data_IF_487701450340
#
_entry.id   IF_487701450340
#
_cell.length_a   1.000
_cell.length_b   1.000
_cell.length_c   1.000
_cell.angle_alpha   90.00
_cell.angle_beta   90.00
_cell.angle_gamma   90.00
#
_symmetry.space_group_name_H-M   'P 1'
#
loop_
_entity.id
_entity.type
_entity.pdbx_description
1 polymer ?
#
# COMPACT_ATOMS: atom_id res chain seq x y z
N UNK A 1 10.27 27.53 11.79
CA UNK A 1 10.93 27.95 10.79
C UNK A 1 9.50 29.55 10.10
N UNK A 2 10.12 29.97 9.30
CA UNK A 2 9.53 31.26 8.69
C UNK A 2 8.45 30.83 7.78
N UNK A 3 7.03 31.27 7.80
CA UNK A 3 5.92 31.05 6.77
C UNK A 3 6.46 31.44 5.45
N UNK A 4 7.38 32.10 4.76
CA UNK A 4 8.33 32.64 3.77
C UNK A 4 8.95 31.88 3.13
N UNK A 5 9.60 31.23 3.79
CA UNK A 5 10.82 30.08 3.78
C UNK A 5 10.34 28.85 3.28
N UNK A 6 8.86 28.94 4.02
CA UNK A 6 7.87 27.58 3.40
C UNK A 6 7.16 27.67 2.27
N UNK A 7 6.98 28.74 1.87
CA UNK A 7 5.74 29.25 0.64
C UNK A 7 7.79 29.26 -0.37
N UNK A 8 8.54 30.17 -0.37
CA UNK A 8 9.39 29.74 -1.59
C UNK A 8 9.85 28.35 -1.42
N UNK A 9 10.26 27.40 -0.87
CA UNK A 9 10.45 26.19 -0.79
C UNK A 9 9.16 25.11 -1.64
N UNK A 10 8.01 25.85 -1.31
CA UNK A 10 7.31 24.91 -1.92
C UNK A 10 6.74 25.37 -3.56
N UNK A 11 6.82 26.61 -3.79
CA UNK A 11 6.83 27.34 -4.94
C UNK A 11 7.94 26.50 -6.07
N UNK A 12 9.22 26.31 -5.45
CA UNK A 12 10.03 25.76 -6.45
C UNK A 12 10.16 24.01 -6.23
N UNK A 13 9.40 23.60 -5.70
CA UNK A 13 8.99 22.14 -5.71
C UNK A 13 7.79 21.90 -6.53
N UNK A 14 7.02 22.27 -6.55
CA UNK A 14 5.48 22.35 -7.34
C UNK A 14 6.21 22.94 -8.62
N UNK A 15 7.06 23.83 -8.85
CA UNK A 15 7.02 24.09 -10.57
C UNK A 15 8.30 22.94 -11.35
N UNK A 16 8.94 21.98 -10.33
CA UNK A 16 9.52 21.23 -10.79
C UNK A 16 9.22 19.80 -10.78
N UNK A 17 8.05 19.34 -10.46
CA UNK A 17 7.56 18.62 -10.67
C UNK A 17 6.19 18.49 -11.45
N UNK A 18 5.97 19.82 -12.23
CA UNK A 18 5.06 19.97 -12.89
C UNK A 18 5.62 20.00 -14.35
N UNK A 19 7.37 20.03 -14.49
CA UNK A 19 8.17 19.54 -15.61
C UNK A 19 8.73 18.02 -15.66
N UNK A 20 8.47 17.63 -14.58
CA UNK A 20 8.42 16.15 -14.93
C UNK A 20 7.50 14.94 -14.86
N UNK A 21 5.74 15.41 -14.52
CA UNK A 21 4.69 14.46 -14.53
C UNK A 21 4.37 14.76 -16.09
N UNK A 22 4.66 14.78 -17.15
CA UNK A 22 3.84 15.14 -18.34
C UNK A 22 2.99 14.22 -19.61
N UNK A 23 3.46 13.00 -18.62
CA UNK A 23 2.78 11.99 -19.41
C UNK A 23 1.97 11.05 -18.80
N UNK A 24 1.23 11.04 -17.49
CA UNK A 24 0.96 10.23 -16.92
C UNK A 24 -0.91 10.68 -16.72
N UNK A 25 -1.02 9.58 -17.50
CA UNK A 25 -3.06 10.00 -17.96
C UNK A 25 -3.85 9.79 -16.39
N UNK A 26 -4.46 10.64 -15.84
CA UNK A 26 -5.37 10.46 -14.62
C UNK A 26 -4.93 11.21 -13.76
N UNK A 27 -3.72 11.95 -13.60
CA UNK A 27 -3.37 12.28 -12.45
C UNK A 27 -3.65 13.86 -12.61
N UNK A 28 -4.38 14.48 -13.91
CA UNK A 28 -4.45 15.79 -14.23
C UNK A 28 -5.64 16.34 -13.18
N UNK A 29 -6.52 15.37 -13.22
CA UNK A 29 -8.21 16.13 -12.33
C UNK A 29 -7.81 15.99 -10.70
N UNK A 30 -6.60 15.62 -10.22
CA UNK A 30 -6.54 15.51 -8.88
C UNK A 30 -5.10 16.78 -8.72
N UNK A 31 -4.45 16.73 -9.42
CA UNK A 31 -3.38 18.18 -9.83
C UNK A 31 -4.56 19.43 -9.64
N UNK A 32 -5.51 19.41 -10.48
CA UNK A 32 -5.88 20.86 -10.76
C UNK A 32 -7.00 21.22 -9.20
N UNK A 33 -6.97 20.41 -8.96
CA UNK A 33 -7.89 20.30 -7.20
C UNK A 33 -6.77 20.88 -6.65
N UNK A 34 -5.46 20.52 -6.41
CA UNK A 34 -4.49 20.93 -5.52
C UNK A 34 -3.66 22.05 -5.86
N UNK A 35 -3.72 22.32 -7.50
CA UNK A 35 -3.73 23.76 -8.03
C UNK A 35 -4.47 25.23 -7.40
N UNK A 36 -5.75 25.03 -7.34
CA UNK A 36 -7.09 26.08 -6.95
C UNK A 36 -6.63 25.87 -5.48
N UNK A 37 -6.16 24.91 -4.31
CA UNK A 37 -6.50 25.24 -3.41
C UNK A 37 -7.47 25.64 -2.53
N UNK A 38 -7.59 26.12 -1.35
CA UNK A 38 -8.67 27.17 -0.70
C UNK A 38 -9.44 27.78 -1.48
N UNK A 39 -10.57 27.48 -1.87
CA UNK A 39 -11.23 28.49 -2.57
C UNK A 39 -11.89 30.26 -2.06
N UNK A 40 -12.11 31.48 -1.70
CA UNK A 40 -12.05 32.48 -1.38
C UNK A 40 -11.39 32.12 0.46
N UNK A 41 -12.59 32.40 1.13
CA UNK A 41 -12.22 32.13 2.79
C UNK A 41 -12.47 30.88 3.46
N UNK A 42 -12.27 29.81 2.40
CA UNK A 42 -12.31 28.33 3.06
C UNK A 42 -11.03 27.88 4.24
N UNK A 43 -12.18 27.04 5.26
CA UNK A 43 -11.38 27.00 6.34
C UNK A 43 -10.82 25.29 5.78
N UNK A 44 -9.43 24.88 6.92
CA UNK A 44 -8.82 23.86 6.18
C UNK A 44 -9.53 22.39 6.71
N UNK A 45 -10.69 22.51 7.01
CA UNK A 45 -11.67 21.33 7.51
C UNK A 45 -12.65 21.72 6.46
N UNK A 46 -12.78 22.72 5.64
CA UNK A 46 -13.55 22.43 4.08
C UNK A 46 -13.17 22.19 3.15
N UNK A 47 -11.85 22.67 2.77
CA UNK A 47 -11.07 22.09 1.97
C UNK A 47 -10.54 20.55 2.14
N UNK A 48 -10.50 19.85 3.12
CA UNK A 48 -9.94 19.05 3.45
C UNK A 48 -11.46 18.08 3.23
N UNK A 49 -12.56 18.47 3.26
CA UNK A 49 -14.10 17.86 3.18
C UNK A 49 -14.31 17.68 1.56
N UNK A 50 -14.00 18.82 1.02
CA UNK A 50 -13.81 19.38 -0.89
C UNK A 50 -13.01 18.03 -1.20
N UNK A 51 -11.84 17.79 -1.06
CA UNK A 51 -10.61 16.90 -1.27
C UNK A 51 -11.21 15.40 -0.87
N UNK A 52 -11.75 15.34 0.40
CA UNK A 52 -12.53 13.66 0.48
C UNK A 52 -13.61 13.70 -0.26
N UNK A 53 -14.67 14.15 -0.26
CA UNK A 53 -15.88 14.45 -1.09
C UNK A 53 -15.60 13.60 -3.08
N UNK A 54 -14.39 14.31 -3.72
CA UNK A 54 -13.82 13.64 -4.85
C UNK A 54 -13.28 12.47 -4.99
N UNK A 55 -12.28 12.35 -3.90
CA UNK A 55 -11.90 10.50 -3.54
C UNK A 55 -13.57 9.48 -3.25
N UNK A 56 -14.44 9.99 -2.97
CA UNK A 56 -15.51 9.03 -2.97
C UNK A 56 -16.08 9.49 -4.14
N UNK A 57 -16.04 10.36 -5.08
CA UNK A 57 -16.47 9.75 -6.52
C UNK A 57 -15.50 9.16 -7.35
N UNK A 58 -14.38 8.85 -6.62
CA UNK A 58 -13.29 7.89 -7.44
C UNK A 58 -13.65 6.65 -7.23
N UNK A 59 -14.34 6.68 -6.03
CA UNK A 59 -14.64 5.38 -5.49
C UNK A 59 -15.63 4.70 -5.76
N UNK A 60 -16.94 5.65 -6.49
CA UNK A 60 -17.50 5.19 -7.15
C UNK A 60 -17.90 4.91 -8.79
N UNK A 61 -16.46 5.41 -9.11
CA UNK A 61 -15.93 4.66 -10.46
C UNK A 61 -15.51 3.47 -10.50
N UNK A 62 -15.18 3.18 -9.36
CA UNK A 62 -14.29 1.36 -8.95
C UNK A 62 -15.61 0.36 -8.32
N UNK A 63 -16.86 0.93 -8.20
CA UNK A 63 -17.80 0.27 -8.25
C UNK A 63 -18.23 -0.90 -9.84
N UNK A 64 -17.92 -0.18 -10.53
CA UNK A 64 -18.33 -0.98 -12.23
C UNK A 64 -17.12 -1.87 -12.44
N UNK A 65 -16.29 -2.45 -11.31
CA UNK A 65 -15.24 -3.59 -11.02
C UNK A 65 -15.77 -4.29 -10.32
N UNK A 66 -16.43 -4.00 -9.02
CA UNK A 66 -16.55 -4.90 -8.46
C UNK A 66 -18.56 -5.43 -8.64
N UNK A 67 -19.20 -6.09 -9.30
CA UNK A 67 -20.31 -6.07 -9.32
C UNK A 67 -21.50 -6.22 -8.46
N UNK A 68 -22.52 -5.33 -8.19
CA UNK A 68 -23.04 -5.29 -7.32
C UNK A 68 -24.09 -5.93 -6.45
N UNK A 69 -24.21 -6.27 -5.53
CA UNK A 69 -24.87 -7.35 -4.48
C UNK A 69 -26.04 -6.77 -4.48
N UNK A 70 -26.82 -7.92 -5.36
CA UNK A 70 -28.33 -7.75 -5.20
C UNK A 70 -28.81 -8.01 -4.09
N UNK A 71 -29.49 -7.26 -3.80
CA UNK A 71 -30.39 -7.24 -2.57
C UNK A 71 -31.72 -7.97 -3.44
N UNK A 72 -32.34 -8.77 -3.02
CA UNK A 72 -33.73 -9.89 -2.91
C UNK A 72 -33.69 -11.50 -2.80
N UNK A 73 -33.70 -11.81 -1.68
CA UNK A 73 -34.33 -13.61 -2.05
C UNK A 73 -35.47 -13.47 -0.60
N UNK A 74 -36.71 -13.83 -0.58
CA UNK A 74 -37.59 -14.19 0.40
C UNK A 74 -37.28 -15.36 1.34
N UNK A 75 -37.57 -15.08 2.29
CA UNK A 75 -37.34 -16.41 3.56
C UNK A 75 -37.82 -18.45 2.90
N UNK A 76 -37.23 -19.04 2.56
CA UNK A 76 -37.45 -19.95 2.23
C UNK A 76 -37.40 -20.99 3.79
N UNK A 77 -38.42 -21.54 4.40
CA UNK A 77 -38.59 -22.28 5.35
C UNK A 77 -37.91 -23.72 5.21
N UNK A 78 -36.59 -23.95 5.90
CA UNK A 78 -35.84 -25.21 5.87
C UNK A 78 -36.48 -25.92 7.38
N UNK A 79 -36.95 -27.25 6.93
CA UNK A 79 -37.07 -27.62 8.51
C UNK A 79 -36.03 -28.99 9.02
N UNK A 80 -35.27 -28.33 9.95
CA UNK A 80 -34.01 -29.56 10.22
C UNK A 80 -32.98 -28.63 11.20
N UNK A 81 -32.89 -27.42 11.39
CA UNK A 81 -31.53 -27.03 11.94
C UNK A 81 -31.84 -26.25 13.28
N UNK A 82 -30.99 -26.33 13.85
CA UNK A 82 -30.65 -25.30 15.73
C UNK A 82 -31.40 -24.07 14.90
N UNK A 83 -32.19 -23.44 15.62
CA UNK A 83 -32.33 -21.78 16.01
C UNK A 83 -31.20 -21.00 16.08
N UNK A 84 -30.48 -20.36 14.66
CA UNK A 84 -29.35 -19.55 14.96
C UNK A 84 -29.60 -18.37 15.97
N UNK A 85 -28.92 -17.84 15.69
CA UNK A 85 -28.42 -16.44 16.47
C UNK A 85 -28.40 -15.79 15.14
N UNK A 86 -29.17 -14.57 15.29
CA UNK A 86 -28.73 -13.21 13.87
C UNK A 86 -27.58 -12.17 14.17
N UNK A 87 -26.68 -12.10 14.02
CA UNK A 87 -25.78 -11.05 14.59
C UNK A 87 -25.57 -10.05 13.58
N UNK A 88 -26.07 -9.64 12.67
CA UNK A 88 -25.74 -9.07 11.48
C UNK A 88 -24.98 -7.51 11.50
N UNK A 89 -25.27 -7.20 12.51
CA UNK A 89 -24.76 -5.60 12.87
C UNK A 89 -23.02 -5.55 12.95
N UNK A 90 -22.68 -7.15 13.78
CA UNK A 90 -21.40 -7.78 14.10
C UNK A 90 -20.53 -8.09 12.68
N UNK A 91 -21.43 -9.15 11.84
CA UNK A 91 -21.02 -9.58 10.76
C UNK A 91 -20.15 -8.18 9.55
N UNK A 92 -20.82 -7.34 9.65
CA UNK A 92 -20.56 -5.80 8.74
C UNK A 92 -19.13 -5.89 9.60
N UNK A 93 -19.35 -5.57 10.79
CA UNK A 93 -18.15 -4.98 11.68
C UNK A 93 -16.54 -6.11 10.88
N UNK A 94 -16.85 -7.22 11.42
CA UNK A 94 -16.20 -8.31 11.04
C UNK A 94 -15.33 -8.19 9.89
N UNK A 95 -16.71 -7.89 8.71
CA UNK A 95 -16.13 -8.26 7.11
C UNK A 95 -15.04 -6.92 6.80
N UNK A 96 -15.82 -5.82 7.71
CA UNK A 96 -14.74 -4.64 7.71
C UNK A 96 -13.05 -4.84 7.95
N UNK A 97 -13.10 -5.35 8.68
CA UNK A 97 -11.79 -5.98 9.79
C UNK A 97 -11.17 -6.78 9.27
N UNK A 98 -12.27 -7.58 8.35
CA UNK A 98 -11.14 -8.98 7.59
C UNK A 98 -10.52 -8.18 5.94
N UNK A 99 -11.41 -7.05 5.59
CA UNK A 99 -11.03 -6.57 4.46
C UNK A 99 -9.55 -5.41 4.66
N UNK A 100 -9.33 -4.96 6.09
CA UNK A 100 -8.58 -4.49 6.56
C UNK A 100 -7.02 -4.93 6.76
N UNK A 101 -7.52 -6.21 7.34
CA UNK A 101 -6.44 -7.39 7.77
C UNK A 101 -5.72 -7.74 6.73
N UNK A 102 -6.78 -7.82 5.59
CA UNK A 102 -5.98 -8.71 4.04
C UNK A 102 -5.17 -7.60 3.26
N UNK A 103 -5.80 -6.11 3.64
CA UNK A 103 -4.66 -5.22 2.94
C UNK A 103 -3.78 -4.70 3.73
N UNK A 104 -3.71 -5.00 5.22
CA UNK A 104 -2.73 -4.28 5.71
C UNK A 104 -1.04 -5.42 5.54
N UNK A 105 -2.19 -6.86 5.01
CA UNK A 105 -1.03 -7.78 5.46
C UNK A 105 -0.61 -7.73 4.19
N UNK A 106 -1.19 -7.29 3.03
CA UNK A 106 -0.46 -7.29 1.62
C UNK A 106 0.14 -6.38 1.83
N UNK A 107 0.12 -4.83 2.08
CA UNK A 107 0.89 -3.64 2.43
C UNK A 107 2.68 -3.97 3.07
N UNK A 108 2.29 -4.73 3.78
CA UNK A 108 3.52 -5.14 4.69
C UNK A 108 4.35 -6.14 3.75
N UNK A 109 3.98 -6.93 3.16
CA UNK A 109 4.23 -7.65 1.81
C UNK A 109 5.11 -7.02 0.91
N UNK A 110 4.47 -5.88 0.30
CA UNK A 110 4.84 -5.21 -0.71
C UNK A 110 5.71 -4.34 -0.63
N UNK A 111 5.82 -3.71 0.58
CA UNK A 111 7.22 -2.63 1.42
C UNK A 111 7.56 -3.22 1.75
N UNK A 112 8.19 -4.65 1.71
CA UNK A 112 9.45 -5.11 2.19
C UNK A 112 9.63 -5.88 0.53
N UNK A 113 8.99 -6.17 0.04
CA UNK A 113 9.38 -6.74 -1.40
C UNK A 113 9.87 -5.31 -2.41
N UNK A 114 9.74 -3.91 -1.92
CA UNK A 114 10.18 -3.04 -2.69
C UNK A 114 11.61 -2.71 -2.10
N UNK A 115 11.93 -2.49 -0.70
CA UNK A 115 13.16 -2.36 -0.45
C UNK A 115 13.98 -4.07 -0.86
N UNK A 116 13.86 -4.85 -0.79
CA UNK A 116 13.83 -5.98 -1.63
C UNK A 116 14.79 -5.87 -2.69
N UNK A 117 13.51 -5.37 -3.45
CA UNK A 117 13.51 -4.87 -5.03
C UNK A 117 14.78 -3.72 -5.29
N UNK A 118 14.89 -2.84 -4.50
CA UNK A 118 15.79 -1.64 -4.60
C UNK A 118 17.05 -2.29 -4.48
N UNK A 119 17.46 -3.06 -3.87
CA UNK A 119 18.82 -3.74 -3.10
C UNK A 119 19.09 -4.48 -4.10
N UNK A 120 18.24 -5.43 -4.79
CA UNK A 120 18.28 -5.87 -6.39
C UNK A 120 19.21 -5.44 -6.90
N UNK A 121 18.16 -4.13 -7.55
CA UNK A 121 18.74 -3.57 -8.55
C UNK A 121 19.62 -2.91 -8.42
N UNK A 122 20.08 -1.94 -7.78
CA UNK A 122 20.96 -1.55 -7.31
C UNK A 122 22.10 -2.10 -7.20
N UNK A 123 22.40 -3.32 -6.77
CA UNK A 123 23.27 -4.61 -6.77
C UNK A 123 23.54 -5.27 -8.48
N UNK A 124 22.39 -5.20 -9.22
CA UNK A 124 22.45 -5.49 -10.69
C UNK A 124 23.43 -4.46 -11.20
N UNK A 125 22.91 -3.03 -10.99
CA UNK A 125 24.05 -1.90 -11.53
C UNK A 125 25.08 -2.04 -11.24
N UNK A 126 25.69 -2.28 -10.14
CA UNK A 126 26.83 -2.79 -9.73
C UNK A 126 27.88 -3.55 -10.82
N UNK A 127 27.20 -4.51 -10.52
CA UNK A 127 27.54 -5.88 -11.56
C UNK A 127 28.03 -5.43 -13.08
N UNK A 128 26.84 -4.35 -13.67
CA UNK A 128 26.53 -3.98 -14.96
C UNK A 128 28.21 -2.92 -15.22
N UNK A 129 28.13 -1.70 -14.19
CA UNK A 129 29.75 -1.49 -14.03
C UNK A 129 30.65 -1.73 -14.15
N UNK A 130 30.40 -3.20 -13.55
CA UNK A 130 32.06 -3.55 -13.26
C UNK A 130 32.28 -4.23 -14.27
N UNK A 131 31.49 -4.96 -14.89
CA UNK A 131 31.72 -5.83 -16.59
C UNK A 131 32.14 -4.26 -17.34
N UNK A 132 31.10 -3.61 -17.09
CA UNK A 132 31.84 -2.39 -18.50
C UNK A 132 32.83 -1.70 -18.17
N UNK A 133 33.49 -1.30 -16.99
CA UNK A 133 34.73 -1.00 -16.22
C UNK A 133 35.70 -2.04 -16.90
N UNK A 134 35.54 -3.24 -16.53
CA UNK A 134 36.25 -4.53 -17.27
C UNK A 134 37.10 -4.71 -18.92
N UNK A 135 35.72 -3.89 -19.28
CA UNK A 135 35.62 -4.16 -20.46
C UNK A 135 35.88 -3.16 -21.82
N UNK A 136 35.91 -2.71 -20.98
CA UNK A 136 36.69 -0.49 -21.49
C UNK A 136 38.11 -0.17 -21.12
N UNK A 137 38.37 -0.71 -19.55
CA UNK A 137 39.01 0.01 -19.19
C UNK A 137 40.46 -0.23 -19.48
N UNK A 138 41.00 -1.23 -19.63
CA UNK A 138 42.43 -1.31 -20.16
C UNK A 138 42.36 -1.23 -21.59
N UNK A 139 41.62 -1.77 -22.68
CA UNK A 139 41.36 -1.50 -24.47
C UNK A 139 40.96 -0.18 -24.86
N UNK A 140 40.78 0.59 -23.92
CA UNK A 140 40.17 2.05 -24.81
C UNK A 140 39.22 2.62 -24.46
N UNK A 141 38.70 3.54 -23.58
CA UNK A 141 38.13 4.92 -24.31
C UNK A 141 38.86 5.95 -23.19
N UNK A 142 39.03 6.78 -24.12
CA UNK A 142 40.72 7.84 -23.68
C UNK A 142 39.66 8.89 -22.93
N UNK A 143 38.53 8.52 -22.64
CA UNK A 143 37.36 9.47 -21.82
C UNK A 143 36.85 9.38 -20.49
N UNK A 144 37.34 8.16 -19.87
CA UNK A 144 37.60 7.83 -18.36
C UNK A 144 36.12 7.71 -18.04
N UNK A 145 34.80 7.30 -18.90
CA UNK A 145 33.75 7.55 -18.92
C UNK A 145 32.80 6.10 -18.01
N UNK A 146 33.64 4.99 -18.41
CA UNK A 146 33.33 3.94 -17.91
C UNK A 146 33.80 3.89 -15.92
N UNK A 147 34.97 4.06 -15.88
CA UNK A 147 35.26 4.46 -14.22
C UNK A 147 34.27 5.39 -14.00
N UNK A 148 33.81 6.52 -14.34
CA UNK A 148 33.45 7.39 -13.65
C UNK A 148 31.76 6.91 -13.70
N UNK A 149 31.41 6.32 -14.44
CA UNK A 149 30.01 4.93 -14.29
C UNK A 149 30.26 4.21 -13.02
N UNK A 150 31.25 3.61 -12.69
CA UNK A 150 31.41 3.09 -11.90
C UNK A 150 31.62 3.44 -10.50
N UNK A 151 32.28 4.67 -10.75
CA UNK A 151 32.45 5.22 -9.19
C UNK A 151 30.90 5.33 -8.84
N UNK A 152 30.01 6.33 -9.97
CA UNK A 152 28.57 6.73 -9.80
C UNK A 152 27.56 5.91 -9.01
N UNK A 153 27.99 4.46 -9.44
CA UNK A 153 27.36 3.56 -9.53
C UNK A 153 27.76 2.95 -7.78
N UNK A 154 28.94 2.80 -7.41
CA UNK A 154 29.68 2.55 -6.14
C UNK A 154 29.02 3.27 -5.27
N UNK A 155 29.06 4.79 -5.49
CA UNK A 155 28.66 5.66 -4.40
C UNK A 155 27.26 6.17 -3.94
N UNK A 156 26.33 5.33 -5.37
CA UNK A 156 24.60 5.10 -5.39
C UNK A 156 24.50 3.70 -4.30
N UNK A 157 25.20 2.89 -4.33
CA UNK A 157 25.51 1.72 -3.71
C UNK A 157 25.66 2.48 -2.16
N UNK A 158 26.76 2.83 -1.74
CA UNK A 158 27.35 2.78 -0.34
C UNK A 158 27.01 4.09 0.24
N UNK A 159 26.54 5.18 -0.69
CA UNK A 159 26.30 6.71 0.32
C UNK A 159 24.42 6.47 0.55
N UNK A 160 23.72 6.20 -0.76
CA UNK A 160 22.16 6.27 -1.02
C UNK A 160 21.37 5.03 -0.50
N UNK A 161 21.97 3.77 -0.67
CA UNK A 161 20.70 2.56 -0.64
C UNK A 161 21.05 2.14 1.18
N UNK A 162 22.49 1.86 1.46
CA UNK A 162 22.84 1.91 3.14
C UNK A 162 22.52 2.53 4.26
N UNK A 163 22.47 3.99 3.41
CA UNK A 163 21.89 4.80 4.63
C UNK A 163 20.21 4.76 4.19
N UNK A 164 19.34 5.04 3.58
CA UNK A 164 18.11 4.75 3.42
C UNK A 164 17.18 3.18 3.68
N UNK A 165 18.53 1.91 4.06
CA UNK A 165 17.82 0.61 4.14
C UNK A 165 17.02 0.86 5.74
N UNK A 166 18.22 1.80 7.06
CA UNK A 166 17.81 2.16 8.37
C UNK A 166 16.69 2.77 8.68
N UNK A 167 16.40 4.01 7.75
CA UNK A 167 15.56 4.98 8.48
C UNK A 167 14.10 4.46 7.60
N UNK A 168 13.90 3.49 6.20
CA UNK A 168 13.10 2.45 5.86
C UNK A 168 12.43 1.33 6.53
N UNK A 169 13.16 0.76 7.03
CA UNK A 169 12.85 -0.40 7.98
C UNK A 169 12.43 0.30 9.44
N UNK A 170 12.83 1.33 9.86
CA UNK A 170 12.70 2.00 11.20
C UNK A 170 11.07 2.92 10.89
N UNK A 171 11.11 3.76 9.65
CA UNK A 171 9.85 4.30 10.04
C UNK A 171 8.76 4.00 9.09
N UNK A 172 9.20 2.50 7.93
CA UNK A 172 7.59 1.93 6.82
C UNK A 172 7.45 0.53 7.67
N UNK A 173 8.74 -0.08 7.75
CA UNK A 173 8.68 -1.72 7.61
C UNK A 173 8.29 -1.92 9.38
N UNK A 174 8.79 -1.45 10.08
CA UNK A 174 8.24 -1.64 11.69
C UNK A 174 7.66 -1.73 12.17
N UNK A 175 6.94 0.06 11.72
CA UNK A 175 5.28 0.06 11.92
C UNK A 175 4.42 -0.82 11.39
N UNK A 176 4.43 -0.66 9.95
CA UNK A 176 3.56 -1.98 9.18
C UNK A 176 3.42 -3.29 10.00
N UNK A 177 4.39 -3.82 10.45
CA UNK A 177 4.45 -5.32 11.09
C UNK A 177 4.36 -5.44 12.21
N UNK A 178 4.15 -3.94 13.07
CA UNK A 178 3.66 -3.90 14.55
C UNK A 178 2.37 -3.93 14.73
N UNK A 179 1.74 -3.52 13.37
CA UNK A 179 -0.07 -3.09 12.81
C UNK A 179 -0.48 -4.56 13.14
N UNK A 180 0.32 -5.05 12.32
CA UNK A 180 -0.05 -6.56 11.60
C UNK A 180 0.46 -7.63 12.73
N UNK A 181 1.41 -7.29 13.50
CA UNK A 181 1.64 -8.29 14.10
C UNK A 181 -0.21 -8.77 15.56
N UNK A 182 -0.47 -7.64 15.59
CA UNK A 182 -1.74 -7.64 16.95
C UNK A 182 -3.03 -8.62 15.93
N UNK A 183 -2.90 -9.09 14.84
CA UNK A 183 -3.79 -9.48 13.47
C UNK A 183 -4.41 -11.11 14.70
N UNK A 184 -3.00 -11.67 14.66
CA UNK A 184 -3.53 -13.00 15.25
C UNK A 184 -4.17 -12.91 17.01
N UNK A 185 -3.67 -11.99 17.54
CA UNK A 185 -4.59 -12.07 19.20
C UNK A 185 -6.13 -11.52 18.51
N UNK A 186 -6.14 -10.99 17.84
CA UNK A 186 -7.75 -10.20 17.63
C UNK A 186 -8.68 -11.35 16.93
N UNK A 187 -8.00 -11.99 15.86
CA UNK A 187 -8.53 -13.77 15.35
C UNK A 187 -9.19 -14.63 16.34
N UNK A 188 -7.83 -14.51 17.43
CA UNK A 188 -8.25 -15.46 17.73
C UNK A 188 -9.11 -15.08 19.08
N UNK A 189 -9.99 -13.66 19.47
CA UNK A 189 -11.03 -13.42 20.16
C UNK A 189 -12.27 -13.26 19.01
N UNK A 190 -12.26 -13.13 18.08
CA UNK A 190 -13.31 -13.49 17.15
C UNK A 190 -13.60 -15.23 16.82
N UNK A 191 -12.34 -16.02 16.82
CA UNK A 191 -12.98 -17.52 17.06
C UNK A 191 -13.29 -17.89 18.38
N UNK A 192 -13.37 -16.91 19.76
CA UNK A 192 -13.40 -17.66 20.64
C UNK A 192 -15.50 -16.90 20.64
N UNK A 193 -15.25 -16.14 20.23
CA UNK A 193 -16.85 -15.33 20.33
C UNK A 193 -17.55 -16.28 19.35
N UNK A 194 -16.94 -16.58 18.20
CA UNK A 194 -18.20 -17.57 17.20
C UNK A 194 -18.01 -19.37 18.30
N UNK A 195 -17.24 -19.36 18.82
CA UNK A 195 -17.15 -21.05 19.52
C UNK A 195 -18.37 -20.48 20.64
N UNK A 196 -18.37 -19.45 21.82
CA UNK A 196 -19.37 -19.05 21.95
C UNK A 196 -20.88 -18.93 21.82
N UNK A 197 -20.98 -18.80 20.75
CA UNK A 197 -22.11 -18.50 19.97
C UNK A 197 -22.55 -19.87 19.76
N UNK A 198 -21.88 -21.03 19.38
CA UNK A 198 -21.91 -22.20 19.35
C UNK A 198 -22.61 -22.94 20.68
N UNK A 199 -21.82 -22.72 21.58
CA UNK A 199 -22.07 -23.14 22.69
C UNK A 199 -24.14 -22.56 23.76
N UNK A 200 -24.01 -21.23 23.10
CA UNK A 200 -25.16 -21.02 23.57
C UNK A 200 -26.08 -20.77 22.66
N UNK A 201 -26.69 -21.35 21.36
CA UNK A 201 -26.95 -21.93 20.26
C UNK A 201 -27.35 -23.14 20.79
N UNK A 202 -26.53 -24.28 21.04
CA UNK A 202 -26.86 -25.34 21.58
C UNK A 202 -27.25 -25.68 22.83
N UNK A 203 -27.26 -24.66 23.98
CA UNK A 203 -27.75 -24.31 25.39
C UNK A 203 -29.52 -23.75 25.36
N UNK A 204 -29.76 -23.27 24.12
CA UNK A 204 -30.83 -22.75 23.90
C UNK A 204 -32.05 -23.87 23.00
N UNK A 205 -31.24 -24.40 21.97
CA UNK A 205 -31.47 -25.74 21.41
C UNK A 205 -32.07 -26.70 22.43
N UNK A 206 -31.16 -27.08 23.65
CA UNK A 206 -31.51 -28.28 24.44
C UNK A 206 -32.62 -27.70 25.52
N UNK A 207 -32.62 -26.29 26.06
CA UNK A 207 -33.79 -25.77 26.94
C UNK A 207 -35.08 -25.92 25.73
N UNK A 208 -35.33 -25.51 25.05
CA UNK A 208 -36.35 -25.18 23.87
C UNK A 208 -37.46 -27.01 23.72
N UNK A 209 -36.13 -28.01 23.81
CA UNK A 209 -36.44 -29.26 23.53
C UNK A 209 -37.10 -29.64 25.32
N UNK A 210 -36.55 -29.09 26.57
CA UNK A 210 -37.12 -29.53 27.71
C UNK A 210 -38.54 -29.08 28.01
N UNK A 211 -38.67 -27.62 27.59
CA UNK A 211 -40.00 -26.95 27.35
C UNK A 211 -40.68 -28.06 26.75
N UNK A 212 -40.46 -27.62 25.16
CA UNK A 212 -41.64 -28.79 24.45
C UNK A 212 -41.75 -30.14 24.85
N UNK A 213 -40.88 -31.01 25.40
CA UNK A 213 -41.11 -32.58 25.88
C UNK A 213 -40.34 -32.25 27.17
N UNK A 214 -41.17 -31.63 28.62
CA UNK A 214 -41.11 -32.12 29.79
C UNK A 214 -40.46 -33.47 30.19
N UNK A 215 -38.97 -33.26 31.25
CA UNK A 215 -38.59 -34.23 31.85
C UNK A 215 -39.34 -34.67 33.03
N UNK A 216 -39.13 -36.16 33.16
CA UNK A 216 -39.61 -36.54 34.52
C UNK A 216 -39.06 -35.75 35.70
N UNK A 217 -37.55 -35.53 35.95
CA UNK A 217 -36.84 -35.08 36.68
C UNK A 217 -36.96 -33.21 36.55
N UNK A 218 -37.62 -32.69 37.38
CA UNK A 218 -38.29 -31.47 37.75
C UNK A 218 -37.22 -30.52 37.85
N UNK A 219 -35.60 -30.87 38.27
CA UNK A 219 -34.78 -30.32 38.11
C UNK A 219 -33.96 -30.15 36.83
N UNK A 220 -34.02 -30.62 35.77
CA UNK A 220 -33.51 -30.42 34.58
C UNK A 220 -33.74 -29.46 33.83
N UNK A 221 -34.55 -29.33 34.23
CA UNK A 221 -35.25 -27.63 33.10
C UNK A 221 -34.84 -26.52 33.44
N UNK A 222 -34.80 -26.17 34.65
CA UNK A 222 -33.99 -25.15 35.53
C UNK A 222 -32.42 -25.13 36.03
N UNK A 223 -31.95 -26.94 35.60
CA UNK A 223 -30.57 -26.03 35.34
C UNK A 223 -29.95 -26.41 34.37
N UNK A 224 -30.64 -26.76 32.92
CA UNK A 224 -30.58 -26.26 31.58
C UNK A 224 -30.74 -24.84 31.03
N UNK A 225 -31.89 -23.79 31.81
CA UNK A 225 -31.73 -22.39 31.53
C UNK A 225 -30.80 -22.04 32.28
N UNK A 226 -30.15 -22.59 33.69
CA UNK A 226 -28.65 -21.88 34.06
C UNK A 226 -27.91 -21.84 32.92
N UNK A 227 -27.42 -23.02 32.86
CA UNK A 227 -26.43 -23.72 31.54
C UNK A 227 -26.34 -22.34 30.66
N UNK A 228 -27.99 -22.19 30.10
CA UNK A 228 -28.35 -21.53 28.72
C UNK A 228 -27.68 -20.11 29.13
N UNK A 229 -28.24 -19.68 30.44
CA UNK A 229 -27.88 -17.67 30.35
C UNK A 229 -26.49 -17.60 30.58
N UNK A 230 -26.17 -18.65 31.65
CA UNK A 230 -24.37 -18.74 31.54
C UNK A 230 -23.46 -18.76 30.30
N UNK A 231 -24.10 -19.67 29.31
CA UNK A 231 -23.50 -19.49 27.83
C UNK A 231 -23.99 -18.33 27.09
N UNK A 232 -24.72 -17.36 27.54
CA UNK A 232 -25.75 -16.27 26.86
C UNK A 232 -24.66 -15.29 27.07
N UNK A 233 -24.27 -14.95 28.59
CA UNK A 233 -23.89 -14.01 29.29
C UNK A 233 -22.02 -14.11 28.71
N UNK A 234 -21.36 -15.63 28.41
CA UNK A 234 -20.29 -15.22 27.99
C UNK A 234 -19.78 -15.08 26.27
N UNK A 235 -21.21 -15.65 25.84
CA UNK A 235 -21.31 -14.65 24.44
C UNK A 235 -21.34 -13.26 23.99
N UNK A 236 -22.58 -12.81 25.05
CA UNK A 236 -22.47 -11.44 25.01
C UNK A 236 -21.47 -10.84 25.40
N UNK A 237 -21.12 -11.27 26.56
CA UNK A 237 -19.62 -9.98 26.57
C UNK A 237 -18.43 -10.67 25.80
N UNK A 238 -17.93 -11.39 24.82
CA UNK A 238 -16.92 -11.18 23.66
C UNK A 238 -17.62 -10.58 22.60
N UNK A 239 -18.34 -10.70 22.22
CA UNK A 239 -20.07 -10.22 20.94
C UNK A 239 -19.70 -8.51 20.95
N UNK A 240 -19.86 -7.87 22.60
CA UNK A 240 -20.17 -6.49 23.03
C UNK A 240 -18.82 -5.81 22.77
N UNK A 241 -17.99 -6.55 23.41
CA UNK A 241 -16.26 -6.09 23.51
C UNK A 241 -15.99 -5.89 21.88
N UNK A 242 -16.01 -7.27 20.79
CA UNK A 242 -15.42 -6.83 19.85
C UNK A 242 -16.26 -6.28 18.98
N UNK A 243 -17.51 -6.07 19.22
CA UNK A 243 -18.15 -4.64 18.49
C UNK A 243 -18.45 -3.45 18.66
N UNK A 244 -17.86 -3.19 19.88
CA UNK A 244 -17.26 -1.86 20.19
C UNK A 244 -15.70 -1.92 19.60
N UNK A 245 -14.51 -2.35 19.95
CA UNK A 245 -13.08 -2.78 19.60
C UNK A 245 -12.82 -2.51 18.07
N UNK A 246 -13.67 -3.60 16.82
CA UNK A 246 -13.31 -3.63 15.79
C UNK A 246 -13.21 -2.26 15.10
N UNK A 247 -14.50 -1.41 14.77
CA UNK A 247 -14.33 -0.02 14.43
C UNK A 247 -13.60 0.67 14.86
N UNK A 248 -13.39 0.81 16.22
CA UNK A 248 -11.98 1.97 16.78
C UNK A 248 -10.62 1.26 16.33
N UNK A 249 -10.28 -0.03 16.14
CA UNK A 249 -9.37 -0.50 15.63
C UNK A 249 -8.97 -0.17 13.70
N UNK A 250 -10.42 -0.06 13.11
CA UNK A 250 -10.32 0.44 11.76
C UNK A 250 -10.23 1.37 11.55
N UNK A 251 -10.70 2.66 12.47
CA UNK A 251 -10.67 3.77 12.41
C UNK A 251 -8.85 4.27 12.85
N UNK A 252 -8.37 3.69 13.62
CA UNK A 252 -6.97 4.17 13.73
C UNK A 252 -6.00 3.74 13.11
N UNK A 253 -6.50 2.81 11.94
CA UNK A 253 -5.37 2.41 11.11
C UNK A 253 -4.62 3.84 10.43
N UNK A 254 -5.58 4.68 9.98
CA UNK A 254 -5.42 5.77 8.97
C UNK A 254 -4.43 6.98 9.90
N UNK A 255 -4.52 7.56 11.10
CA UNK A 255 -3.61 8.15 11.96
C UNK A 255 -2.02 7.15 12.48
N UNK A 256 -2.35 6.02 12.36
CA UNK A 256 -0.89 5.08 12.49
C UNK A 256 -0.01 5.11 11.69
N UNK A 257 -0.82 5.08 9.95
CA UNK A 257 -0.01 4.56 9.31
C UNK A 257 0.69 6.11 8.34
N UNK A 258 -0.40 7.10 9.17
CA UNK A 258 -0.14 8.31 8.25
C UNK A 258 1.15 8.57 7.69
N UNK A 259 1.84 8.57 9.20
CA UNK A 259 3.25 8.84 8.84
C UNK A 259 4.11 7.64 8.57
N UNK A 260 3.94 6.76 8.46
CA UNK A 260 4.89 5.60 7.60
C UNK A 260 4.94 5.95 6.07
N UNK A 261 3.47 6.35 5.64
CA UNK A 261 3.65 6.55 4.27
C UNK A 261 3.97 7.84 3.80
N UNK A 262 4.40 9.00 4.62
CA UNK A 262 5.01 10.08 4.54
C UNK A 262 6.06 10.28 4.59
N UNK A 263 6.94 8.83 5.38
CA UNK A 263 8.49 8.62 5.42
C UNK A 263 8.77 7.49 4.17
N UNK A 264 7.73 6.95 3.82
CA UNK A 264 8.11 6.12 2.20
C UNK A 264 8.21 6.94 0.96
N UNK A 265 7.40 8.30 0.55
CA UNK A 265 7.70 9.16 0.05
C UNK A 265 8.46 9.74 0.13
N UNK A 266 8.90 10.38 0.97
CA UNK A 266 9.98 10.93 1.36
C UNK A 266 11.45 10.16 1.28
N UNK A 267 11.65 8.87 1.19
CA UNK A 267 12.67 7.98 1.19
C UNK A 267 12.85 7.87 -0.25
N UNK A 268 11.72 7.55 -1.14
CA UNK A 268 11.45 7.18 -2.73
C UNK A 268 12.05 8.94 -3.54
N UNK A 269 11.88 9.76 -2.69
CA UNK A 269 12.23 10.90 -3.62
C UNK A 269 13.28 11.19 -3.12
N UNK A 270 14.11 10.87 -2.13
CA UNK A 270 15.48 10.85 -1.53
C UNK A 270 16.38 9.78 -2.58
N UNK A 271 16.00 8.72 -2.83
CA UNK A 271 16.73 7.69 -3.76
C UNK A 271 16.34 8.22 -4.97
N UNK A 272 15.23 8.75 -5.78
CA UNK A 272 15.07 9.09 -6.85
C UNK A 272 16.58 10.42 -7.13
N UNK A 273 16.69 11.38 -6.77
CA UNK A 273 17.16 12.60 -6.67
C UNK A 273 18.40 12.33 -6.30
N UNK A 274 18.97 11.57 -5.30
CA UNK A 274 20.25 11.08 -5.06
C UNK A 274 20.89 9.86 -6.98
N UNK A 275 19.97 9.38 -6.94
CA UNK A 275 20.49 8.38 -8.42
C UNK A 275 20.38 9.31 -9.70
N UNK A 276 19.51 10.23 -10.14
CA UNK A 276 19.83 10.99 -10.90
C UNK A 276 20.61 12.17 -10.77
N UNK A 277 21.08 12.47 -9.58
CA UNK A 277 22.52 13.34 -9.02
C UNK A 277 23.95 12.39 -9.72
N UNK A 278 23.54 11.58 -8.96
CA UNK A 278 25.02 10.66 -9.46
C UNK A 278 25.23 10.22 -10.90
N UNK A 279 23.94 9.73 -11.45
CA UNK A 279 24.20 9.42 -13.17
C UNK A 279 24.68 10.74 -13.56
N UNK A 280 23.69 11.53 -13.39
CA UNK A 280 23.76 13.34 -13.99
C UNK A 280 25.25 13.58 -14.08
N UNK A 281 26.02 13.07 -13.04
CA UNK A 281 27.70 13.46 -13.06
C UNK A 281 28.47 12.73 -13.92
N UNK A 282 28.18 11.84 -14.44
CA UNK A 282 28.57 10.81 -15.75
C UNK A 282 28.77 11.61 -16.78
N UNK A 283 27.48 11.96 -17.36
CA UNK A 283 27.34 13.06 -18.24
C UNK A 283 28.30 13.80 -18.87
N UNK A 284 29.06 14.37 -17.44
CA UNK A 284 30.44 15.62 -18.16
C UNK A 284 31.29 14.82 -18.64
N UNK A 285 31.57 13.44 -18.76
CA UNK A 285 32.68 12.67 -19.35
C UNK A 285 32.47 12.18 -20.36
N UNK A 286 31.08 12.14 -21.37
CA UNK A 286 30.62 12.46 -22.22
C UNK A 286 31.08 13.26 -22.95
N UNK A 287 31.53 12.74 -24.80
CA UNK A 287 31.62 13.73 -25.30
C UNK A 287 31.20 15.15 -25.31
N UNK A 288 32.07 15.84 -25.75
CA UNK A 288 31.45 17.38 -25.41
C UNK A 288 30.29 17.61 -26.82
N UNK A 289 30.39 17.04 -28.31
CA UNK A 289 29.75 17.16 -29.45
C UNK A 289 28.63 16.22 -29.12
N UNK A 290 28.78 15.46 -28.27
CA UNK A 290 27.61 14.22 -27.86
C UNK A 290 27.14 15.30 -26.87
N UNK A 291 27.52 15.85 -25.81
CA UNK A 291 26.49 16.69 -25.07
C UNK A 291 25.79 18.04 -25.55
N UNK A 292 26.70 18.34 -27.06
CA UNK A 292 25.78 19.65 -27.49
C UNK A 292 24.71 19.22 -28.39
N UNK A 293 25.19 17.84 -29.68
CA UNK A 293 23.91 17.50 -30.04
C UNK A 293 22.57 17.20 -28.93
N UNK A 294 22.82 16.47 -28.02
CA UNK A 294 21.71 16.07 -26.95
C UNK A 294 20.87 17.72 -26.77
N UNK A 295 21.84 18.57 -26.39
CA UNK A 295 21.53 19.68 -26.03
C UNK A 295 20.34 20.59 -26.90
N UNK A 296 20.80 20.45 -27.94
CA UNK A 296 20.42 20.78 -29.56
C UNK A 296 19.05 19.81 -29.76
N UNK A 297 18.98 18.74 -29.70
CA UNK A 297 17.75 17.52 -29.55
C UNK A 297 18.02 16.74 -31.01
N UNK A 298 19.32 16.88 -31.33
CA UNK A 298 19.82 16.70 -32.49
C UNK A 298 20.22 14.84 -32.21
N UNK A 299 20.41 14.43 -31.46
CA UNK A 299 20.68 13.27 -31.03
C UNK A 299 19.66 12.15 -30.93
N UNK A 300 18.45 12.20 -31.30
CA UNK A 300 17.37 11.44 -31.44
C UNK A 300 17.59 11.33 -32.91
N UNK A 301 17.70 12.10 -33.46
CA UNK A 301 17.78 11.62 -34.88
C UNK A 301 19.24 10.64 -35.52
N UNK A 302 20.05 11.23 -34.83
CA UNK A 302 21.64 10.58 -35.38
C UNK A 302 21.46 9.13 -34.55
N UNK A 303 20.86 9.10 -33.41
CA UNK A 303 20.84 7.98 -32.84
C UNK A 303 19.53 6.62 -33.84
N UNK A 304 18.51 7.12 -34.49
CA UNK A 304 18.10 6.79 -35.65
C UNK A 304 18.77 6.44 -36.66
N UNK A 305 19.54 7.55 -37.13
CA UNK A 305 20.61 6.68 -38.35
C UNK A 305 21.16 5.85 -38.15
N UNK A 306 21.73 5.95 -37.15
CA UNK A 306 23.07 4.72 -36.61
C UNK A 306 21.97 3.31 -36.50
N UNK A 307 20.88 3.20 -35.54
CA UNK A 307 19.79 2.37 -35.75
C UNK A 307 19.43 1.71 -37.34
N UNK A 308 19.02 2.49 -38.17
CA UNK A 308 18.93 2.23 -39.35
C UNK A 308 20.61 1.46 -40.08
N UNK A 309 21.74 2.21 -39.75
CA UNK A 309 22.82 1.85 -40.38
C UNK A 309 23.55 0.43 -39.84
N UNK A 310 22.66 -0.25 -38.79
CA UNK A 310 22.72 -1.13 -38.22
C UNK A 310 21.58 -1.98 -38.48
N UNK A 311 20.70 -1.87 -38.80
CA UNK A 311 19.48 -2.78 -39.35
C UNK A 311 20.28 -3.28 -41.05
N UNK A 312 20.92 -2.09 -41.44
CA UNK A 312 21.19 -2.11 -42.64
C UNK A 312 22.15 -3.20 -42.93
N UNK A 313 23.52 -2.88 -41.57
CA UNK A 313 24.26 -4.18 -41.41
C UNK A 313 23.81 -5.16 -41.08
N UNK A 314 22.79 -5.98 -41.05
CA UNK A 314 21.86 -7.13 -41.27
C UNK A 314 22.40 -8.22 -42.16
N UNK A 315 24.10 -8.30 -42.34
CA UNK A 315 24.89 -9.07 -43.27
C UNK A 315 24.48 -10.60 -42.08
N UNK A 316 23.27 -11.08 -42.52
CA UNK A 316 22.95 -12.76 -42.00
C UNK A 316 21.99 -12.75 -42.11
N UNK A 317 21.14 -13.06 -43.38
CA UNK A 317 19.95 -13.35 -43.72
C UNK A 317 19.23 -14.29 -43.35
N UNK A 318 17.55 -14.43 -43.36
CA UNK A 318 17.15 -15.20 -43.65
C UNK A 318 17.91 -16.57 -44.81
N UNK A 319 18.12 -17.70 -43.88
CA UNK A 319 18.50 -18.88 -44.57
C UNK A 319 17.49 -19.85 -43.53
#
# INVERSE_FOLDING_TARGET
MDKQALAVYQRYWYQWLWNYCGDIPGLTPILDILEQGPVGDETLFEFKGRFQGLAYDYKDQLKDVVGGVQEEREPGDDPGHVERTNDRDYEVEERRYRTMESAANRLQKEAKGYLDSLRAMTASQMRIAETIDAFYGDAGTRDGVSRSYKQAVEDLDAETIKALDGPYRTTVLEPISRFCAYFPDINECIKKRNNKLLDYDAMRAKVKKLVEKPDKDVTKLPRAEKEAEMAKQAYEQLNEQLFTELPQLIDLRVPYLDPSFEALVKIQLRFCAEAYSRMAQVQQYLDPDTREQYARGDLDNRVEQVLSEIRDLTIAGTV
#
